data_IF_491993055572
#
_entry.id   IF_491993055572
#
_cell.length_a   1.000
_cell.length_b   1.000
_cell.length_c   1.000
_cell.angle_alpha   90.00
_cell.angle_beta   90.00
_cell.angle_gamma   90.00
#
_symmetry.space_group_name_H-M   'P 1'
#
loop_
_entity.id
_entity.type
_entity.pdbx_description
1 polymer ?
#
# COMPACT_ATOMS: atom_id res chain seq x y z
N UNK A 1 15.48 -11.05 -10.10
CA UNK A 1 14.47 -10.00 -10.01
C UNK A 1 13.73 -9.68 -11.32
N UNK A 2 12.38 -9.17 -11.11
CA UNK A 2 11.74 -8.93 -12.05
C UNK A 2 12.08 -7.48 -12.09
N UNK A 3 12.30 -7.40 -13.82
CA UNK A 3 12.48 -6.06 -13.74
C UNK A 3 11.27 -5.31 -15.15
N UNK A 4 10.88 -4.13 -14.99
CA UNK A 4 10.05 -3.28 -15.83
C UNK A 4 10.52 -2.25 -16.95
N UNK A 5 9.36 -2.64 -17.99
CA UNK A 5 9.88 -1.42 -19.22
C UNK A 5 9.26 -0.66 -18.52
N UNK A 6 8.94 0.57 -18.78
CA UNK A 6 8.53 2.35 -18.28
C UNK A 6 6.85 1.56 -19.13
N UNK A 7 6.61 1.13 -19.72
CA UNK A 7 5.52 0.78 -20.84
C UNK A 7 4.88 -0.26 -20.01
N UNK A 8 5.76 -1.07 -19.63
CA UNK A 8 4.88 -2.23 -18.74
C UNK A 8 4.55 -2.24 -17.41
N UNK A 9 5.43 -1.26 -16.67
CA UNK A 9 4.92 -0.66 -15.33
C UNK A 9 3.87 0.21 -15.46
N UNK A 10 3.72 1.25 -16.74
CA UNK A 10 2.06 1.62 -17.01
C UNK A 10 0.99 1.71 -17.11
N UNK A 11 1.21 -0.12 -17.91
CA UNK A 11 0.21 -0.63 -18.06
C UNK A 11 -0.31 -1.54 -16.91
N UNK A 12 0.13 -1.31 -15.93
CA UNK A 12 -0.18 -2.15 -14.77
C UNK A 12 -0.86 -1.33 -13.55
N UNK A 13 -0.68 0.01 -14.28
CA UNK A 13 -1.46 0.61 -13.08
C UNK A 13 -2.91 0.73 -12.67
N UNK A 14 -3.59 0.69 -13.57
CA UNK A 14 -5.36 0.38 -13.24
C UNK A 14 -5.16 -0.74 -12.11
N UNK A 15 -4.55 -1.99 -12.39
CA UNK A 15 -4.26 -2.96 -11.27
C UNK A 15 -3.89 -2.57 -10.32
N UNK A 16 -2.71 -2.23 -10.30
CA UNK A 16 -1.96 -2.08 -8.93
C UNK A 16 -2.73 -1.18 -8.20
N UNK A 17 -3.35 0.50 -8.41
CA UNK A 17 -4.15 0.98 -7.78
C UNK A 17 -5.56 0.32 -7.38
N UNK A 18 -6.02 -0.43 -8.06
CA UNK A 18 -7.23 -1.34 -7.32
C UNK A 18 -6.68 -2.01 -6.36
N UNK A 19 -5.70 -3.15 -6.02
CA UNK A 19 -5.19 -4.07 -5.12
C UNK A 19 -4.37 -2.70 -4.40
N UNK A 20 -4.21 -1.64 -4.22
CA UNK A 20 -3.47 -0.62 -3.19
C UNK A 20 -4.63 -0.28 -2.46
N UNK A 21 -5.65 0.36 -3.40
CA UNK A 21 -6.69 1.10 -2.68
C UNK A 21 -7.48 0.24 -1.64
N UNK A 22 -7.76 -1.20 -1.96
CA UNK A 22 -8.22 -2.56 -1.58
C UNK A 22 -7.33 -2.33 0.26
N UNK A 23 -6.22 -2.62 0.20
CA UNK A 23 -4.94 -2.39 0.75
C UNK A 23 -5.20 -1.34 1.97
N UNK A 24 -5.22 -0.06 1.59
CA UNK A 24 -5.63 1.38 1.94
C UNK A 24 -7.17 0.93 3.04
N UNK A 25 -7.89 0.94 2.27
CA UNK A 25 -9.32 0.44 2.57
C UNK A 25 -9.28 -0.06 4.02
N UNK A 26 -8.51 -1.42 3.53
CA UNK A 26 -8.59 -2.36 4.44
C UNK A 26 -7.52 -1.93 6.16
N UNK A 27 -7.04 -1.07 5.70
CA UNK A 27 -5.60 -0.68 7.17
C UNK A 27 -6.99 0.07 7.51
N UNK A 28 -7.66 1.31 6.60
CA UNK A 28 -8.53 2.54 7.44
C UNK A 28 -9.58 1.90 8.36
N UNK A 29 -10.09 0.36 8.08
CA UNK A 29 -10.86 -0.48 8.71
C UNK A 29 -10.47 -1.03 9.90
N UNK A 30 -9.64 -1.40 9.95
CA UNK A 30 -8.51 -2.03 10.86
C UNK A 30 -8.43 -1.16 11.79
N UNK A 31 -7.80 0.28 11.35
CA UNK A 31 -7.64 1.33 12.47
C UNK A 31 -8.95 1.98 13.20
N UNK A 32 -9.99 2.12 12.56
CA UNK A 32 -11.59 2.52 13.35
C UNK A 32 -11.90 1.25 14.10
N UNK A 33 -11.72 0.61 13.81
CA UNK A 33 -11.84 -0.80 14.58
C UNK A 33 -11.07 -0.83 15.88
N UNK A 34 -9.48 -0.54 15.88
CA UNK A 34 -8.72 -0.52 16.83
C UNK A 34 -9.09 0.62 17.91
N UNK A 35 -9.65 1.62 17.24
CA UNK A 35 -10.06 2.63 17.55
C UNK A 35 -10.80 2.29 18.74
N UNK A 36 -12.07 1.81 18.28
CA UNK A 36 -13.34 1.53 18.68
C UNK A 36 -13.05 0.63 19.94
N UNK A 37 -12.59 -0.41 20.21
CA UNK A 37 -11.88 -1.28 21.07
C UNK A 37 -11.17 -0.47 22.22
N UNK A 38 -10.31 0.20 21.74
CA UNK A 38 -9.40 1.01 22.86
C UNK A 38 -10.52 2.16 23.36
N UNK A 39 -11.41 2.91 22.99
CA UNK A 39 -12.17 3.55 23.87
C UNK A 39 -12.93 3.44 24.72
N UNK A 40 -13.55 1.11 24.17
CA UNK A 40 -14.05 0.96 24.84
C UNK A 40 -13.12 0.48 26.01
N UNK A 41 -12.38 -0.33 26.01
CA UNK A 41 -11.50 -0.55 27.29
C UNK A 41 -11.14 0.84 28.13
N UNK A 42 -10.95 1.56 27.51
CA UNK A 42 -11.21 2.93 28.46
C UNK A 42 -12.21 3.45 29.03
N UNK A 43 -13.41 3.15 28.50
CA UNK A 43 -14.76 3.55 29.39
C UNK A 43 -14.85 1.81 30.62
N UNK A 44 -14.41 1.08 30.21
CA UNK A 44 -14.55 -0.08 31.04
C UNK A 44 -13.66 0.25 31.93
N UNK A 45 -12.54 0.81 31.87
CA UNK A 45 -11.23 1.43 33.29
C UNK A 45 -11.88 2.57 34.31
N UNK A 46 -12.33 3.50 32.98
CA UNK A 46 -12.72 4.58 34.01
C UNK A 46 -13.95 4.79 34.74
N UNK A 47 -14.63 3.96 34.39
CA UNK A 47 -16.68 3.52 35.18
C UNK A 47 -16.49 2.11 35.72
N UNK A 48 -15.14 1.12 36.16
CA UNK A 48 -15.00 0.43 37.25
C UNK A 48 -15.88 -1.06 36.45
N UNK A 49 -15.92 -0.61 35.37
CA UNK A 49 -17.06 -1.73 34.62
C UNK A 49 -17.85 -1.03 33.78
N UNK A 50 -18.33 -1.91 32.59
CA UNK A 50 -19.53 -1.06 31.66
C UNK A 50 -20.14 -2.42 30.97
N UNK A 51 -21.89 -2.41 30.75
CA UNK A 51 -22.01 -3.74 29.61
C UNK A 51 -21.71 -3.62 28.74
N UNK A 52 -21.27 -4.67 28.49
CA UNK A 52 -20.34 -4.92 26.82
C UNK A 52 -21.43 -5.74 26.02
N UNK A 53 -21.71 -5.58 24.43
CA UNK A 53 -22.37 -6.12 23.54
C UNK A 53 -21.36 -7.33 23.15
N UNK A 54 -21.47 -8.66 23.84
CA UNK A 54 -20.37 -9.53 23.41
C UNK A 54 -20.62 -9.74 21.87
N UNK A 55 -21.61 -9.66 21.18
CA UNK A 55 -22.38 -10.36 20.17
C UNK A 55 -21.78 -9.07 18.76
N UNK A 56 -22.06 -7.84 19.31
CA UNK A 56 -21.58 -6.85 18.54
C UNK A 56 -19.89 -6.70 18.49
N UNK A 57 -19.56 -6.89 19.37
CA UNK A 57 -17.89 -7.12 19.75
C UNK A 57 -17.27 -7.83 18.85
N UNK A 58 -17.88 -9.43 18.89
CA UNK A 58 -17.39 -10.37 18.18
C UNK A 58 -17.51 -10.32 16.79
N UNK A 59 -18.39 -9.66 16.55
CA UNK A 59 -18.79 -9.22 14.97
C UNK A 59 -17.98 -8.43 14.35
N UNK A 60 -17.62 -7.22 15.56
CA UNK A 60 -16.81 -6.22 14.82
C UNK A 60 -14.99 -6.75 14.62
N UNK A 61 -14.69 -7.80 15.61
CA UNK A 61 -13.64 -8.23 15.67
C UNK A 61 -13.56 -9.48 14.17
N UNK A 62 -14.28 -10.12 13.92
CA UNK A 62 -14.71 -10.64 13.01
C UNK A 62 -14.03 -9.74 11.47
N UNK A 63 -15.00 -8.61 11.32
CA UNK A 63 -14.55 -7.75 10.20
C UNK A 63 -13.18 -7.05 10.34
N UNK A 64 -12.44 -7.18 11.76
CA UNK A 64 -11.18 -6.73 11.60
C UNK A 64 -10.34 -7.90 11.06
N UNK A 65 -10.58 -9.08 11.38
CA UNK A 65 -9.30 -10.48 10.87
C UNK A 65 -9.74 -10.39 9.63
N UNK A 66 -10.80 -9.93 8.85
CA UNK A 66 -11.21 -10.27 7.67
C UNK A 66 -10.58 -8.93 6.35
N UNK A 67 -10.87 -7.93 7.35
CA UNK A 67 -9.81 -6.87 7.00
C UNK A 67 -7.97 -6.85 6.82
N UNK A 68 -7.77 -7.52 7.85
CA UNK A 68 -6.33 -7.97 8.03
C UNK A 68 -5.84 -8.96 6.94
N UNK A 69 -6.92 -9.68 6.49
CA UNK A 69 -6.39 -10.93 5.15
C UNK A 69 -6.72 -10.62 3.87
N UNK A 70 -7.54 -9.53 4.23
CA UNK A 70 -7.54 -8.41 2.66
C UNK A 70 -6.39 -7.96 2.38
N UNK A 71 -6.31 -7.27 3.38
CA UNK A 71 -4.65 -6.62 3.52
C UNK A 71 -3.67 -7.35 3.13
N UNK A 72 -3.55 -8.11 3.71
CA UNK A 72 -2.34 -9.14 3.23
C UNK A 72 -2.28 -9.77 2.07
N UNK A 73 -3.25 -10.21 1.86
CA UNK A 73 -3.27 -10.90 0.07
C UNK A 73 -3.12 -10.22 -0.82
N UNK A 74 -3.83 -8.45 -0.67
CA UNK A 74 -3.51 -7.76 -1.65
C UNK A 74 -2.27 -7.42 -1.66
N UNK A 75 -1.74 -6.81 -0.60
CA UNK A 75 -0.17 -6.81 -0.50
C UNK A 75 1.29 -7.59 -0.92
N UNK A 76 0.39 -8.77 -0.87
CA UNK A 76 1.34 -10.55 -1.12
C UNK A 76 1.12 -10.28 -2.72
N UNK A 77 -0.21 -9.70 -3.39
CA UNK A 77 -0.71 -10.19 -4.45
C UNK A 77 0.56 -8.80 -5.54
N UNK A 78 0.82 -7.52 -5.15
CA UNK A 78 1.90 -6.91 -5.44
C UNK A 78 3.01 -7.00 -5.58
N UNK A 79 2.96 -7.83 -4.23
CA UNK A 79 4.90 -8.28 -3.87
C UNK A 79 4.95 -9.30 -5.33
N UNK A 80 3.99 -10.34 -5.15
CA UNK A 80 4.21 -11.20 -6.28
C UNK A 80 4.13 -10.73 -8.12
N UNK A 81 3.40 -9.80 -8.05
CA UNK A 81 3.88 -8.82 -9.62
C UNK A 81 5.16 -8.30 -9.90
N UNK A 82 6.09 -8.45 -8.49
CA UNK A 82 7.57 -7.86 -8.38
C UNK A 82 7.53 -6.02 -8.27
N UNK A 83 6.54 -5.11 -7.93
CA UNK A 83 6.50 -4.02 -7.70
C UNK A 83 6.62 -4.14 -6.37
N UNK A 84 7.58 -2.96 -5.47
CA UNK A 84 7.51 -2.57 -4.28
C UNK A 84 6.25 -1.83 -3.50
N UNK A 85 5.74 -1.83 -2.35
CA UNK A 85 5.22 -0.86 -1.55
C UNK A 85 6.15 -0.33 -1.00
N UNK A 86 6.29 0.90 -1.01
CA UNK A 86 7.30 1.88 -0.27
C UNK A 86 6.47 2.54 0.93
N UNK A 87 5.36 2.88 0.72
CA UNK A 87 4.67 3.67 1.76
C UNK A 87 2.85 3.27 1.10
N UNK A 88 2.50 2.77 1.77
CA UNK A 88 0.94 1.95 1.70
C UNK A 88 0.35 3.56 2.07
N UNK A 89 0.64 4.47 3.41
CA UNK A 89 -0.41 5.77 3.31
C UNK A 89 -0.55 6.50 2.08
N UNK A 90 0.46 6.42 1.77
CA UNK A 90 0.55 7.52 0.63
C UNK A 90 0.70 6.87 -1.05
N UNK A 91 0.44 5.40 -0.67
CA UNK A 91 0.02 4.50 -2.16
C UNK A 91 1.03 4.86 -3.04
N UNK A 92 2.51 5.10 -2.32
CA UNK A 92 3.77 4.79 -2.82
C UNK A 92 4.20 3.88 -3.12
N UNK A 93 4.57 3.60 -4.51
CA UNK A 93 5.05 1.92 -5.59
C UNK A 93 6.14 2.55 -5.99
N UNK A 94 7.19 1.21 -6.56
CA UNK A 94 8.20 1.18 -6.94
C UNK A 94 8.40 0.08 -8.47
N UNK A 95 8.92 0.70 -8.72
CA UNK A 95 8.88 -0.73 -10.04
C UNK A 95 10.37 -0.95 -10.22
N UNK A 96 11.14 -1.85 -10.57
CA UNK A 96 12.17 -1.97 -10.53
C UNK A 96 12.57 -1.72 -12.25
N UNK A 97 13.52 -1.08 -12.66
CA UNK A 97 13.76 -0.84 -14.59
C UNK A 97 14.95 -0.70 -14.50
N UNK A 98 15.34 -1.79 -15.60
CA UNK A 98 16.87 -1.51 -16.12
C UNK A 98 17.08 -1.05 -17.06
N UNK A 99 17.90 0.15 -16.72
CA UNK A 99 18.32 0.97 -17.48
C UNK A 99 20.05 0.90 -17.73
N UNK A 100 20.48 1.07 -18.73
CA UNK A 100 22.02 1.23 -18.96
C UNK A 100 23.25 -0.42 -18.29
N UNK A 101 22.45 -1.07 -18.51
CA UNK A 101 22.75 -2.58 -16.91
C UNK A 101 22.85 -1.85 -15.91
N UNK A 102 22.01 -1.26 -15.10
CA UNK A 102 21.79 -0.67 -13.53
C UNK A 102 20.24 -0.82 -13.80
N UNK A 103 20.22 -0.96 -12.38
CA UNK A 103 18.45 -1.15 -11.53
C UNK A 103 18.46 0.35 -11.55
N UNK A 104 17.42 0.87 -11.45
CA UNK A 104 16.83 2.08 -10.87
C UNK A 104 15.20 1.88 -10.33
N UNK A 105 14.72 2.23 -9.97
CA UNK A 105 13.28 2.46 -9.58
C UNK A 105 12.25 3.71 -10.23
N UNK A 106 11.47 2.96 -10.85
CA UNK A 106 10.48 3.52 -11.54
C UNK A 106 9.17 4.11 -9.90
N UNK A 107 9.23 5.29 -10.11
CA UNK A 107 8.82 5.80 -8.85
C UNK A 107 6.97 6.28 -9.05
N UNK A 108 5.97 5.96 -8.44
CA UNK A 108 4.54 6.28 -8.75
C UNK A 108 4.00 6.35 -7.25
N UNK A 109 3.47 7.02 -7.24
CA UNK A 109 2.56 7.28 -6.02
C UNK A 109 0.78 7.92 -6.61
N UNK A 110 0.01 7.28 -5.71
CA UNK A 110 -1.40 6.95 -6.10
C UNK A 110 -1.69 8.79 -6.49
N UNK A 111 -2.98 8.61 -7.36
CA UNK A 111 -3.23 10.20 -7.85
C UNK A 111 -2.27 10.52 -9.20
N UNK A 112 -1.35 10.51 -9.47
CA UNK A 112 -0.71 10.32 -10.47
C UNK A 112 -1.16 9.80 -11.43
N UNK A 113 -1.30 10.05 -12.52
CA UNK A 113 -1.78 9.89 -13.80
C UNK A 113 -1.06 8.70 -14.66
N UNK A 114 0.65 9.50 -14.60
CA UNK A 114 1.24 8.61 -15.29
C UNK A 114 2.72 8.21 -14.68
N UNK A 115 3.62 7.17 -14.80
CA UNK A 115 4.84 7.16 -13.74
C UNK A 115 5.35 8.46 -14.66
N UNK A 116 5.99 9.46 -13.87
CA UNK A 116 6.85 10.51 -14.20
C UNK A 116 7.88 10.86 -13.39
N UNK A 117 8.20 9.81 -12.49
CA UNK A 117 9.84 10.19 -11.95
C UNK A 117 10.37 9.03 -11.40
N UNK A 118 11.80 9.13 -11.25
CA UNK A 118 12.23 7.80 -11.01
C UNK A 118 13.52 8.23 -9.92
N UNK A 119 14.12 7.39 -9.32
CA UNK A 119 15.31 7.24 -8.42
C UNK A 119 16.45 6.23 -8.17
N UNK A 120 17.35 6.13 -7.55
CA UNK A 120 18.10 4.94 -7.52
C UNK A 120 17.87 4.19 -6.51
N UNK A 121 18.39 3.04 -6.36
CA UNK A 121 18.14 1.93 -4.89
C UNK A 121 18.34 2.35 -3.98
N UNK A 122 19.48 3.68 -3.66
CA UNK A 122 19.90 3.87 -2.61
C UNK A 122 19.08 5.07 -2.07
N UNK A 123 18.23 5.61 -2.92
CA UNK A 123 16.90 6.96 -2.61
C UNK A 123 16.07 6.60 -2.51
N UNK A 124 15.52 7.59 -1.93
CA UNK A 124 14.24 7.12 -2.04
C UNK A 124 12.81 8.27 -2.59
N UNK A 125 11.54 8.56 -2.10
CA UNK A 125 11.06 9.42 -2.79
C UNK A 125 11.50 11.44 -2.46
N UNK A 126 12.11 11.39 -1.97
CA UNK A 126 12.73 12.93 -1.59
C UNK A 126 13.58 13.15 -2.89
N UNK A 127 14.07 11.97 -3.82
CA UNK A 127 15.69 11.59 -4.33
C UNK A 127 15.06 11.97 -5.74
N UNK A 128 13.76 11.74 -6.00
CA UNK A 128 12.88 11.90 -6.75
C UNK A 128 12.90 12.74 -8.48
N UNK A 129 13.68 12.16 -9.31
CA UNK A 129 13.87 12.90 -10.89
C UNK A 129 12.99 12.33 -11.82
N UNK A 130 12.41 13.80 -12.65
CA UNK A 130 11.87 13.30 -13.68
C UNK A 130 12.18 12.13 -15.15
N UNK A 131 11.29 11.37 -15.43
CA UNK A 131 11.90 10.11 -16.75
C UNK A 131 12.23 11.08 -17.25
N UNK A 132 13.14 10.27 -18.11
CA UNK A 132 14.60 10.78 -18.95
C UNK A 132 14.90 9.81 -20.07
N UNK A 133 15.01 10.40 -21.12
CA UNK A 133 14.71 9.33 -22.57
C UNK A 133 15.52 7.99 -22.52
N UNK A 134 16.01 7.78 -21.76
CA UNK A 134 16.76 6.25 -21.47
C UNK A 134 15.63 5.51 -20.82
N UNK A 135 14.67 5.70 -19.98
CA UNK A 135 13.60 5.34 -19.78
C UNK A 135 12.41 5.05 -20.70
N UNK A 136 12.42 6.28 -21.79
CA UNK A 136 11.31 5.91 -22.56
C UNK A 136 11.22 5.28 -23.56
N UNK A 137 12.64 5.15 -23.97
CA UNK A 137 13.41 4.01 -25.20
C UNK A 137 12.89 2.43 -25.02
N UNK A 138 12.10 2.04 -23.72
CA UNK A 138 12.44 0.86 -23.49
C UNK A 138 10.71 0.13 -23.98
#
# INVERSE_FOLDING_TARGET
MRTFTLREAQSMLPILESLLRKSIESKTLIDEIDQEFNALSERIFLNGGTMVDVRACAARRGQRDKAIQVAKDTLSEINAIGVQVKDLDIGLLDFPCKVDGEIVLLCWKMGEPTISHWHGTEEGYAGRRPIDDRMRGE
#
